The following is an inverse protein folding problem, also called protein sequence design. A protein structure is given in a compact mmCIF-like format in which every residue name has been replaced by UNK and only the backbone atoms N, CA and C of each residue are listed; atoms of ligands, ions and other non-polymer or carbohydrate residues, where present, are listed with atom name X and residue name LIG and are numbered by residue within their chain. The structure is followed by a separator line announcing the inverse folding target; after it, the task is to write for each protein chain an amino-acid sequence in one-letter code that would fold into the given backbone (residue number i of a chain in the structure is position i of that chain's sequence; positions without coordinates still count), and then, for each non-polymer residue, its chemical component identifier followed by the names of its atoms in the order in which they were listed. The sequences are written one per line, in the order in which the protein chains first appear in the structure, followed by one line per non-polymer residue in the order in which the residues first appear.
data_IF_165003533799
#
_entry.id   IF_165003533799
#
_cell.length_a   1.000
_cell.length_b   1.000
_cell.length_c   1.000
_cell.angle_alpha   90.00
_cell.angle_beta   90.00
_cell.angle_gamma   90.00
#
_symmetry.space_group_name_H-M   'P 1'
#
loop_
_entity.id
_entity.type
_entity.pdbx_description
1 polymer ?
#
# COMPACT_ATOMS: atom_id res chain seq x y z
N UNK A 1 10.20 -15.58 -18.35
CA UNK A 1 9.98 -14.52 -17.34
C UNK A 1 11.27 -14.41 -17.05
N UNK A 2 12.04 -14.57 -15.86
CA UNK A 2 13.82 -14.15 -15.35
C UNK A 2 14.58 -13.61 -16.69
N UNK A 3 14.33 -14.27 -18.09
CA UNK A 3 14.83 -13.11 -18.94
C UNK A 3 14.69 -12.13 -19.76
N UNK A 4 13.44 -12.05 -19.38
CA UNK A 4 12.69 -10.71 -19.78
C UNK A 4 13.42 -9.36 -18.45
N UNK A 5 13.07 -9.99 -17.46
CA UNK A 5 13.91 -8.99 -16.34
C UNK A 5 15.91 -8.68 -16.71
N UNK A 6 15.87 -9.37 -17.20
CA UNK A 6 17.84 -9.86 -17.31
C UNK A 6 17.83 -8.82 -18.52
N UNK A 7 16.78 -8.73 -19.85
CA UNK A 7 16.46 -7.87 -20.43
C UNK A 7 16.47 -6.40 -20.46
N UNK A 8 15.64 -6.39 -19.65
CA UNK A 8 15.45 -5.11 -19.24
C UNK A 8 16.26 -4.77 -18.29
N UNK A 9 17.15 -5.27 -17.56
CA UNK A 9 18.41 -4.85 -16.52
C UNK A 9 19.93 -4.76 -17.69
N UNK A 10 19.65 -5.26 -18.81
CA UNK A 10 20.80 -4.74 -19.83
C UNK A 10 21.23 -3.33 -19.97
N UNK A 11 22.44 -3.08 -20.07
CA UNK A 11 22.92 -1.37 -19.41
C UNK A 11 22.56 -1.20 -21.05
N UNK A 12 22.03 0.81 -20.56
CA UNK A 12 21.86 1.48 -21.88
C UNK A 12 22.55 1.33 -22.59
N UNK A 13 23.42 2.08 -22.37
CA UNK A 13 25.73 1.97 -23.28
C UNK A 13 26.48 1.57 -22.27
N UNK A 14 27.95 1.24 -22.46
CA UNK A 14 29.02 0.73 -21.74
C UNK A 14 29.56 2.15 -20.76
N UNK A 15 29.27 3.46 -21.17
CA UNK A 15 29.83 4.48 -20.99
C UNK A 15 28.78 5.18 -19.51
N UNK A 16 27.47 4.57 -19.82
CA UNK A 16 26.11 5.15 -19.08
C UNK A 16 25.19 3.82 -18.90
N UNK A 17 25.71 2.96 -18.17
CA UNK A 17 24.98 2.11 -18.10
C UNK A 17 23.50 1.99 -17.84
N UNK A 18 23.16 3.24 -16.70
CA UNK A 18 21.78 3.52 -16.17
C UNK A 18 21.51 4.53 -17.18
N UNK A 19 22.23 5.26 -17.96
CA UNK A 19 21.62 6.17 -19.41
C UNK A 19 21.34 7.74 -18.20
N UNK A 20 20.19 8.11 -18.67
CA UNK A 20 19.75 9.85 -18.28
C UNK A 20 18.67 9.53 -17.12
N UNK A 21 18.42 10.69 -16.29
CA UNK A 21 17.26 10.53 -15.58
C UNK A 21 16.25 11.15 -16.37
N UNK A 22 14.99 10.33 -16.64
CA UNK A 22 13.79 11.13 -17.85
C UNK A 22 13.10 11.98 -16.69
N UNK A 23 13.04 12.16 -15.64
CA UNK A 23 12.07 13.01 -14.76
C UNK A 23 11.18 14.45 -15.85
N UNK A 24 12.11 15.34 -16.80
CA UNK A 24 11.25 15.91 -17.67
C UNK A 24 11.33 15.82 -18.96
N UNK A 25 11.37 14.61 -19.36
CA UNK A 25 11.19 13.60 -20.94
C UNK A 25 9.87 13.99 -21.52
N UNK A 26 10.07 13.95 -22.74
CA UNK A 26 8.24 13.64 -23.31
C UNK A 26 7.77 13.09 -23.14
N UNK A 27 9.08 11.87 -22.90
CA UNK A 27 8.95 10.42 -22.97
C UNK A 27 8.00 9.78 -21.59
N UNK A 28 8.55 10.46 -20.49
CA UNK A 28 8.02 10.44 -19.34
C UNK A 28 6.90 10.85 -19.32
N UNK A 29 6.38 12.23 -19.54
CA UNK A 29 5.17 12.74 -19.76
C UNK A 29 4.05 12.03 -20.24
N UNK A 30 4.41 11.19 -21.57
CA UNK A 30 3.48 10.50 -21.94
C UNK A 30 3.49 9.23 -21.22
N UNK A 31 4.43 8.52 -20.67
CA UNK A 31 3.76 7.25 -19.74
C UNK A 31 2.70 7.91 -18.67
N UNK A 32 3.50 8.76 -17.70
CA UNK A 32 2.75 9.72 -17.03
C UNK A 32 0.97 9.72 -17.20
N UNK A 33 0.97 10.37 -18.80
CA UNK A 33 -0.33 10.53 -18.95
C UNK A 33 -1.30 9.41 -19.01
N UNK A 34 -0.70 7.81 -19.69
CA UNK A 34 -0.87 7.07 -20.18
C UNK A 34 -1.33 5.98 -18.51
N UNK A 35 -0.66 6.55 -17.36
CA UNK A 35 -0.88 5.87 -16.00
C UNK A 35 -2.52 6.72 -15.27
N UNK A 36 -2.63 7.98 -15.94
CA UNK A 36 -3.80 8.80 -15.45
C UNK A 36 -4.70 8.30 -15.38
N UNK A 37 -5.51 8.39 -13.96
CA UNK A 37 -7.30 7.25 -13.83
C UNK A 37 -8.04 8.71 -13.14
N UNK A 38 -8.70 9.09 -13.72
CA UNK A 38 -9.86 10.11 -12.92
C UNK A 38 -10.80 8.98 -11.66
N UNK A 39 -10.45 9.70 -10.72
CA UNK A 39 -11.91 9.32 -9.41
C UNK A 39 -13.47 9.37 -10.06
N UNK A 40 -13.57 7.91 -10.43
CA UNK A 40 -14.92 8.16 -10.67
C UNK A 40 -16.09 8.13 -9.42
N UNK A 41 -15.94 8.28 -8.38
CA UNK A 41 -16.36 8.58 -6.92
C UNK A 41 -16.77 9.97 -6.78
N UNK A 42 -15.89 11.36 -6.99
CA UNK A 42 -15.72 12.58 -7.40
C UNK A 42 -17.14 12.76 -8.51
N UNK A 43 -18.28 13.86 -8.01
CA UNK A 43 -18.92 14.65 -8.79
C UNK A 43 -18.88 15.26 -10.03
N UNK A 44 -19.17 14.59 -11.03
CA UNK A 44 -18.67 15.00 -12.25
C UNK A 44 -19.52 15.98 -12.35
N UNK A 45 -18.87 17.59 -12.69
CA UNK A 45 -19.96 19.15 -12.73
C UNK A 45 -20.73 18.75 -13.98
N UNK A 46 -21.25 19.95 -14.87
CA UNK A 46 -21.77 20.36 -16.03
C UNK A 46 -20.60 20.26 -16.91
N UNK A 47 -19.63 19.87 -17.32
CA UNK A 47 -18.60 19.12 -17.60
C UNK A 47 -18.09 17.29 -17.96
N UNK A 48 -18.95 16.75 -18.57
CA UNK A 48 -19.20 15.82 -18.75
C UNK A 48 -17.95 15.43 -19.46
N UNK A 49 -16.55 15.00 -19.24
CA UNK A 49 -16.07 13.86 -19.99
C UNK A 49 -15.72 12.97 -19.89
N UNK A 50 -15.46 11.86 -20.69
CA UNK A 50 -15.61 10.78 -20.09
C UNK A 50 -14.37 10.68 -19.28
N UNK A 51 -14.81 9.47 -18.30
CA UNK A 51 -13.34 9.51 -16.99
C UNK A 51 -12.39 8.95 -17.64
N UNK A 52 -10.80 9.10 -17.90
CA UNK A 52 -9.89 8.73 -18.00
C UNK A 52 -9.26 7.67 -17.33
N UNK A 53 -8.96 6.32 -17.98
CA UNK A 53 -8.55 5.14 -17.57
C UNK A 53 -7.51 4.77 -17.76
N UNK A 54 -6.76 5.03 -16.91
CA UNK A 54 -5.06 4.29 -17.47
C UNK A 54 -5.08 2.94 -17.95
N UNK A 55 -4.31 3.05 -19.28
CA UNK A 55 -3.89 2.08 -20.25
C UNK A 55 -2.45 1.37 -19.62
N UNK A 56 -3.16 0.18 -19.22
CA UNK A 56 -2.22 -0.19 -18.20
C UNK A 56 -1.14 -1.16 -18.82
N UNK A 57 -1.85 -2.18 -20.52
CA UNK A 57 -0.91 -2.02 -21.46
C UNK A 57 0.21 -1.16 -21.98
N UNK A 58 -0.29 0.25 -22.45
CA UNK A 58 0.74 1.31 -22.82
C UNK A 58 1.28 1.70 -21.60
N UNK A 59 1.35 1.41 -20.64
CA UNK A 59 1.94 1.76 -19.24
C UNK A 59 3.05 1.11 -18.89
N UNK A 60 2.59 -0.05 -19.25
CA UNK A 60 3.85 -1.56 -19.30
C UNK A 60 4.82 -1.33 -20.76
N UNK A 61 4.33 -1.18 -21.78
CA UNK A 61 4.98 -0.69 -22.97
C UNK A 61 5.91 0.38 -22.83
N UNK A 62 5.15 1.71 -22.73
CA UNK A 62 6.52 2.78 -22.47
C UNK A 62 7.28 2.80 -21.31
N UNK A 63 7.33 1.52 -20.21
CA UNK A 63 8.08 1.97 -19.15
C UNK A 63 8.80 0.88 -19.55
N UNK A 64 8.97 -0.19 -20.01
CA UNK A 64 9.67 -1.29 -20.83
C UNK A 64 10.59 -0.11 -21.82
N UNK A 65 10.40 0.27 -22.91
CA UNK A 65 11.01 1.02 -23.68
C UNK A 65 11.65 2.25 -22.90
N UNK A 66 11.44 2.63 -22.35
CA UNK A 66 12.21 3.50 -21.51
C UNK A 66 13.41 2.96 -20.59
N UNK A 67 13.19 1.78 -19.97
CA UNK A 67 13.64 0.94 -19.22
C UNK A 67 15.02 0.14 -19.98
N UNK A 68 14.74 -0.13 -20.89
CA UNK A 68 15.64 -0.26 -22.41
C UNK A 68 16.90 0.33 -22.86
N UNK A 69 15.53 1.53 -23.24
CA UNK A 69 16.59 2.48 -24.21
C UNK A 69 17.21 3.71 -23.84
N UNK A 70 16.69 4.09 -22.24
CA UNK A 70 16.78 5.47 -21.92
C UNK A 70 17.46 5.61 -20.71
N UNK A 71 16.91 4.85 -19.37
CA UNK A 71 16.71 5.78 -18.41
C UNK A 71 16.81 4.20 -17.65
N UNK A 72 17.56 3.68 -16.54
CA UNK A 72 17.46 2.75 -15.19
C UNK A 72 16.62 3.54 -14.09
N UNK A 73 15.43 3.66 -13.77
CA UNK A 73 14.80 4.57 -12.65
C UNK A 73 14.16 3.61 -11.89
N UNK A 74 14.16 3.51 -10.94
CA UNK A 74 12.71 2.66 -10.19
C UNK A 74 12.13 3.61 -9.92
N UNK A 75 11.01 5.13 -10.04
CA UNK A 75 9.82 5.20 -10.65
C UNK A 75 9.49 4.85 -11.74
N UNK A 76 10.07 4.66 -12.99
CA UNK A 76 9.64 3.85 -13.88
C UNK A 76 9.44 2.45 -14.17
N UNK A 77 10.82 1.89 -13.23
CA UNK A 77 9.99 0.07 -13.03
C UNK A 77 9.35 -0.20 -11.76
N UNK A 78 8.81 0.72 -11.04
CA UNK A 78 7.98 0.85 -10.08
C UNK A 78 6.41 0.93 -10.87
N UNK A 79 6.84 1.46 -12.00
CA UNK A 79 5.31 1.89 -12.40
C UNK A 79 4.90 1.05 -13.54
N UNK A 80 6.05 0.18 -13.90
CA UNK A 80 6.08 -1.32 -14.75
C UNK A 80 5.38 -2.39 -14.45
N UNK A 81 5.97 -2.37 -12.95
CA UNK A 81 5.21 -3.47 -12.01
C UNK A 81 4.13 -3.67 -11.25
N UNK A 82 3.63 -1.89 -11.13
CA UNK A 82 1.96 -1.77 -10.73
C UNK A 82 1.49 -2.24 -12.22
N UNK A 83 1.78 -1.70 -13.58
CA UNK A 83 1.21 -2.15 -14.66
C UNK A 83 0.87 -3.79 -14.66
N UNK A 84 1.70 -4.51 -14.38
CA UNK A 84 2.52 -5.96 -14.48
C UNK A 84 1.08 -6.60 -13.06
N UNK A 85 0.89 -5.70 -12.36
CA UNK A 85 0.13 -5.86 -11.38
C UNK A 85 -1.32 -6.05 -11.72
N UNK A 86 -1.58 -4.60 -12.30
CA UNK A 86 -2.93 -4.72 -13.07
C UNK A 86 -3.31 -5.72 -14.12
N UNK A 87 -2.44 -6.16 -15.11
CA UNK A 87 -2.30 -6.72 -16.64
C UNK A 87 -2.62 -8.56 -15.87
N UNK A 88 -1.60 -9.04 -14.58
CA UNK A 88 -1.41 -10.01 -14.66
C UNK A 88 -1.94 -10.53 -13.14
N UNK A 89 -2.18 -9.20 -12.13
CA UNK A 89 -2.61 -10.06 -10.62
C UNK A 89 -1.45 -10.17 -10.07
N UNK A 90 -1.68 -10.92 -8.68
CA UNK A 90 -0.65 -11.47 -8.02
C UNK A 90 0.40 -12.07 -8.18
N UNK A 91 0.08 -13.08 -9.62
CA UNK A 91 0.99 -13.72 -9.85
C UNK A 91 2.02 -12.94 -10.30
N UNK A 92 2.07 -11.46 -10.67
CA UNK A 92 3.24 -10.83 -11.61
C UNK A 92 3.80 -9.75 -9.86
N UNK A 93 3.53 -9.78 -8.94
CA UNK A 93 4.12 -9.85 -7.85
C UNK A 93 5.64 -9.79 -7.80
N UNK A 94 6.45 -11.01 -7.59
CA UNK A 94 7.31 -11.57 -7.89
C UNK A 94 8.18 -10.78 -8.71
N UNK A 95 7.90 -10.73 -9.82
CA UNK A 95 8.27 -10.06 -11.19
C UNK A 95 9.07 -8.64 -10.84
N UNK A 96 7.43 -7.84 -10.70
CA UNK A 96 7.76 -6.15 -9.87
C UNK A 96 8.82 -6.14 -8.72
N UNK A 97 9.30 -7.31 -7.47
CA UNK A 97 9.87 -7.11 -6.71
C UNK A 97 11.40 -7.54 -7.09
N UNK A 98 11.15 -8.06 -7.77
CA UNK A 98 12.70 -8.71 -8.60
C UNK A 98 13.28 -7.43 -9.48
N UNK A 99 12.46 -7.10 -10.33
CA UNK A 99 13.19 -5.82 -10.94
C UNK A 99 13.51 -4.82 -10.51
N UNK A 100 12.94 -4.85 -8.93
CA UNK A 100 13.61 -3.40 -8.35
C UNK A 100 14.85 -3.64 -7.45
N UNK A 101 14.88 -5.33 -6.99
CA UNK A 101 16.04 -5.63 -6.40
C UNK A 101 17.34 -6.05 -7.22
N UNK A 102 16.75 -6.30 -8.12
CA UNK A 102 18.06 -6.79 -9.14
C UNK A 102 18.56 -5.33 -9.92
N UNK A 103 17.72 -4.61 -9.99
CA UNK A 103 17.89 -2.76 -10.43
C UNK A 103 19.23 -2.16 -9.31
N UNK A 104 18.67 -2.28 -7.98
CA UNK A 104 19.64 -1.82 -7.03
C UNK A 104 20.94 -2.90 -6.74
N UNK A 105 20.58 -3.57 -6.88
CA UNK A 105 21.82 -4.66 -6.65
C UNK A 105 22.94 -4.83 -8.24
N UNK A 106 22.14 -4.14 -9.24
CA UNK A 106 23.40 -4.42 -10.21
C UNK A 106 24.08 -2.96 -10.55
N UNK A 107 23.60 -1.78 -10.25
CA UNK A 107 23.74 -0.81 -10.21
C UNK A 107 23.64 0.11 -9.00
N UNK A 108 24.06 0.09 -8.06
CA UNK A 108 23.86 0.90 -7.31
C UNK A 108 24.19 2.28 -6.60
N UNK A 109 25.12 2.60 -7.34
CA UNK A 109 25.40 3.93 -7.80
C UNK A 109 24.75 4.98 -8.88
N UNK A 110 24.87 4.20 -10.28
CA UNK A 110 23.80 4.89 -10.96
C UNK A 110 22.67 4.93 -11.22
N UNK A 111 21.91 3.70 -10.60
CA UNK A 111 20.18 3.86 -11.01
C UNK A 111 19.74 5.32 -10.59
N UNK A 112 18.80 5.29 -11.61
CA UNK A 112 17.61 6.61 -11.12
C UNK A 112 16.30 6.42 -10.10
N UNK A 113 16.58 7.28 -9.32
CA UNK A 113 16.81 9.05 -9.08
C UNK A 113 18.48 8.54 -8.16
N UNK A 114 19.31 9.42 -8.50
CA UNK A 114 20.65 9.31 -7.78
C UNK A 114 20.70 9.29 -6.25
N UNK A 115 21.75 8.71 -5.89
CA UNK A 115 22.22 9.47 -4.51
C UNK A 115 23.18 10.46 -4.20
N UNK A 116 22.79 11.15 -3.91
CA UNK A 116 23.31 12.74 -4.06
C UNK A 116 23.66 12.94 -2.38
N UNK A 117 25.42 13.51 -2.48
CA UNK A 117 25.38 14.09 -1.02
C UNK A 117 25.36 13.43 0.26
N UNK A 118 24.84 11.78 -0.17
CA UNK A 118 24.47 11.21 1.18
C UNK A 118 22.76 11.50 1.37
N UNK A 119 21.96 11.86 0.14
CA UNK A 119 20.92 12.20 0.58
C UNK A 119 20.54 11.27 -0.47
N UNK A 120 19.78 9.68 0.43
CA UNK A 120 18.87 8.80 0.01
C UNK A 120 16.94 8.84 -0.02
N UNK A 121 16.67 10.53 0.11
CA UNK A 121 15.19 10.59 0.14
C UNK A 121 15.07 10.66 -1.42
N UNK A 122 15.33 10.69 -2.21
CA UNK A 122 14.88 11.10 -3.93
C UNK A 122 15.06 8.92 -4.16
N UNK A 123 15.85 8.62 -3.87
CA UNK A 123 16.05 7.04 -4.02
C UNK A 123 15.65 6.00 -3.32
N UNK A 124 15.26 7.13 -1.81
CA UNK A 124 14.18 5.79 -1.07
C UNK A 124 12.29 6.24 -1.65
N UNK A 125 12.13 7.44 -2.08
CA UNK A 125 11.28 7.70 -1.90
C UNK A 125 9.71 6.58 -3.16
N UNK A 126 10.54 6.05 -4.37
CA UNK A 126 9.79 5.01 -5.19
C UNK A 126 9.51 3.87 -4.34
N UNK A 127 10.74 3.14 -3.47
CA UNK A 127 10.62 2.25 -2.62
C UNK A 127 9.61 2.51 -1.60
N UNK A 128 9.39 3.39 -0.73
CA UNK A 128 8.62 3.79 -0.03
C UNK A 128 7.12 3.86 -0.71
N UNK A 129 6.91 4.45 -1.68
CA UNK A 129 5.37 4.76 -2.89
C UNK A 129 5.49 2.88 -2.81
N UNK A 130 6.39 2.04 -3.20
CA UNK A 130 5.77 0.43 -3.76
C UNK A 130 5.59 0.18 -2.66
N UNK A 131 6.14 -0.32 -1.48
CA UNK A 131 5.75 -0.44 0.12
C UNK A 131 4.42 -0.73 0.42
N UNK A 132 3.64 1.11 0.46
CA UNK A 132 2.38 1.22 0.28
C UNK A 132 1.49 0.80 -0.46
N UNK A 133 2.07 1.53 -2.01
CA UNK A 133 1.00 1.31 -3.02
C UNK A 133 0.82 -0.28 -3.24
N UNK A 134 1.53 -0.78 -3.36
CA UNK A 134 1.82 -2.24 -3.60
C UNK A 134 0.76 -3.46 -2.55
N UNK A 135 1.27 -2.57 -1.33
CA UNK A 135 0.14 -3.22 -0.36
C UNK A 135 -1.37 -2.93 -0.39
N UNK A 136 -1.66 -1.74 -0.80
CA UNK A 136 -2.67 -1.33 -0.88
C UNK A 136 -3.62 -2.55 -2.57
N UNK A 137 -2.80 -2.73 -3.05
CA UNK A 137 -3.30 -3.64 -4.68
C UNK A 137 -3.37 -4.93 -4.05
N UNK A 138 -2.21 -5.54 -3.26
CA UNK A 138 -2.30 -6.78 -2.76
C UNK A 138 -3.33 -7.36 -2.18
N UNK A 139 -3.92 -6.00 -1.26
CA UNK A 139 -4.94 -5.86 -0.21
C UNK A 139 -6.48 -6.29 -0.93
N UNK A 140 -6.26 -5.51 -2.51
CA UNK A 140 -7.48 -5.41 -3.54
C UNK A 140 -7.76 -6.07 -4.38
N UNK A 141 -6.64 -6.97 -4.89
CA UNK A 141 -6.70 -7.91 -5.69
C UNK A 141 -7.07 -9.11 -5.74
N UNK A 142 -7.69 -9.67 -6.65
CA UNK A 142 -8.25 -11.22 -6.58
C UNK A 142 -7.31 -12.41 -6.35
N UNK A 143 -8.17 -12.66 -4.96
CA UNK A 143 -7.07 -13.81 -4.19
C UNK A 143 -7.28 -15.26 -4.41
N UNK A 144 -8.57 -15.42 -4.76
CA UNK A 144 -9.28 -16.62 -4.94
C UNK A 144 -11.01 -16.66 -5.77
N UNK A 145 -11.33 -17.34 -6.49
CA UNK A 145 -13.20 -17.91 -6.89
C UNK A 145 -13.63 -18.34 -6.79
N UNK A 146 -14.70 -18.18 -5.74
CA UNK A 146 -15.60 -19.13 -5.09
C UNK A 146 -17.25 -18.57 -6.10
N UNK A 147 -17.74 -19.47 -6.30
CA UNK A 147 -18.93 -19.65 -6.54
C UNK A 147 -19.23 -18.42 -7.90
N UNK A 148 -17.89 -18.37 -8.44
CA UNK A 148 -18.14 -17.64 -10.16
C UNK A 148 -17.56 -15.70 -9.58
N UNK A 149 -17.34 -15.99 -8.08
CA UNK A 149 -16.98 -14.37 -7.41
C UNK A 149 -15.32 -14.15 -7.27
N UNK A 150 -15.06 -13.40 -7.84
CA UNK A 150 -13.87 -13.19 -7.13
C UNK A 150 -13.54 -12.78 -6.18
N UNK A 151 -13.22 -13.56 -4.70
CA UNK A 151 -12.96 -12.14 -3.52
C UNK A 151 -11.38 -11.77 -3.07
N UNK A 152 -11.17 -10.81 -2.65
CA UNK A 152 -10.22 -10.42 -2.62
C UNK A 152 -9.63 -10.51 -0.76
N UNK A 153 -8.16 -10.52 -0.42
CA UNK A 153 -8.29 -10.52 0.86
C UNK A 153 -8.58 -9.33 1.79
N UNK A 154 -9.03 -8.12 1.07
CA UNK A 154 -10.39 -7.33 1.87
C UNK A 154 -11.57 -7.47 2.28
N UNK A 155 -11.98 -7.98 1.39
CA UNK A 155 -13.16 -8.98 1.34
C UNK A 155 -13.25 -10.43 2.59
N UNK A 156 -12.59 -10.87 2.06
CA UNK A 156 -12.28 -12.02 3.13
C UNK A 156 -12.36 -11.69 4.64
N UNK A 157 -11.60 -10.13 4.50
CA UNK A 157 -10.88 -10.07 6.25
C UNK A 157 -12.25 -9.29 6.73
N UNK A 158 -13.14 -8.78 5.88
CA UNK A 158 -14.41 -8.56 5.98
C UNK A 158 -15.62 -9.58 6.18
N UNK A 159 -15.33 -10.55 6.66
CA UNK A 159 -16.04 -11.93 6.65
C UNK A 159 -17.54 -12.21 6.08
N UNK A 160 -16.74 -12.12 3.84
CA UNK A 160 -17.56 -11.96 3.22
C UNK A 160 -17.76 -13.74 2.44
N UNK A 161 -18.04 -14.76 3.64
CA UNK A 161 -17.40 -16.12 3.21
C UNK A 161 -16.23 -16.52 3.07
N UNK A 162 -16.17 -17.88 3.45
CA UNK A 162 -14.82 -19.24 4.21
C UNK A 162 -14.79 -20.22 3.36
N UNK A 163 -15.19 -20.51 2.10
CA UNK A 163 -15.01 -21.99 1.43
C UNK A 163 -13.72 -21.68 0.12
N UNK A 164 -12.98 -22.16 0.55
CA UNK A 164 -11.79 -21.95 -0.15
C UNK A 164 -11.70 -22.65 -1.09
N UNK A 165 -11.82 -22.26 -2.60
CA UNK A 165 -11.78 -23.17 -3.73
C UNK A 165 -10.60 -23.99 -3.65
N UNK A 166 -10.46 -25.35 -4.51
CA UNK A 166 -9.28 -26.45 -4.54
C UNK A 166 -7.82 -25.60 -4.60
N UNK A 167 -7.15 -26.59 -3.52
CA UNK A 167 -5.94 -25.72 -3.77
C UNK A 167 -4.95 -25.31 -5.41
N UNK A 168 -5.34 -26.44 -6.16
CA UNK A 168 -5.03 -26.42 -7.26
C UNK A 168 -5.09 -25.08 -8.11
N UNK A 169 -6.09 -24.14 -7.96
CA UNK A 169 -6.81 -23.12 -7.91
C UNK A 169 -6.18 -21.85 -8.29
N UNK A 170 -5.67 -22.07 -6.59
CA UNK A 170 -4.74 -21.21 -6.18
C UNK A 170 -3.10 -21.48 -6.26
N UNK A 171 -2.71 -22.82 -6.67
CA UNK A 171 -1.36 -22.72 -6.49
C UNK A 171 -0.37 -22.07 -6.88
N UNK A 172 -0.37 -20.94 -7.98
CA UNK A 172 0.12 -20.03 -8.81
C UNK A 172 0.32 -18.99 -8.01
N UNK A 173 -0.82 -18.97 -7.38
CA UNK A 173 -0.89 -17.07 -6.70
C UNK A 173 -0.08 -17.57 -5.31
N UNK A 174 -0.35 -18.58 -4.95
CA UNK A 174 0.70 -19.39 -3.61
C UNK A 174 1.75 -19.44 -3.58
N UNK A 175 2.57 -19.77 -4.62
CA UNK A 175 3.59 -19.97 -5.22
C UNK A 175 4.58 -18.67 -5.25
N UNK A 176 3.98 -17.25 -5.97
CA UNK A 176 4.14 -15.91 -6.07
C UNK A 176 4.71 -15.60 -4.89
N UNK A 177 3.29 -15.50 -4.28
CA UNK A 177 3.22 -15.05 -3.02
C UNK A 177 4.54 -15.42 -1.63
N UNK A 178 4.71 -16.55 -2.27
CA UNK A 178 6.17 -17.18 -1.41
C UNK A 178 7.24 -16.47 -1.77
N UNK A 179 7.65 -16.33 -3.64
CA UNK A 179 8.52 -15.90 -3.86
C UNK A 179 8.95 -14.45 -3.48
N UNK A 180 7.69 -13.91 -3.56
CA UNK A 180 7.66 -12.34 -2.87
C UNK A 180 8.38 -11.49 -2.19
N UNK A 181 8.23 -12.52 -0.98
CA UNK A 181 8.36 -12.60 0.52
C UNK A 181 10.09 -12.68 0.22
N UNK A 182 10.70 -13.48 -0.46
CA UNK A 182 11.72 -13.50 -0.76
C UNK A 182 12.70 -12.15 -1.41
N UNK A 183 11.81 -11.84 -2.28
CA UNK A 183 12.49 -10.69 -3.16
C UNK A 183 12.01 -9.47 -2.23
N UNK A 184 11.19 -9.23 -1.23
CA UNK A 184 11.20 -8.87 -0.47
C UNK A 184 11.99 -8.54 0.96
N UNK A 185 12.84 -9.51 1.18
CA UNK A 185 13.96 -9.68 2.09
C UNK A 185 14.85 -9.05 1.67
N UNK A 186 15.29 -9.55 0.05
CA UNK A 186 16.55 -8.85 -0.25
C UNK A 186 16.56 -7.54 -0.63
N UNK A 187 15.27 -6.75 -0.73
CA UNK A 187 15.19 -5.51 -1.07
C UNK A 187 15.19 -4.89 0.52
N UNK A 188 14.87 -4.95 1.69
CA UNK A 188 15.31 -4.86 2.81
C UNK A 188 16.65 -5.05 2.86
N UNK A 189 17.37 -5.53 2.85
CA UNK A 189 18.80 -6.31 2.71
C UNK A 189 19.33 -5.30 2.41
N UNK A 190 19.19 -4.61 1.27
CA UNK A 190 19.83 -3.84 -0.07
C UNK A 190 19.50 -2.19 0.84
N UNK A 191 18.36 -2.37 1.43
CA UNK A 191 18.59 -0.74 2.74
C UNK A 191 19.08 -0.84 3.28
N UNK A 192 19.10 -2.04 4.11
CA UNK A 192 19.94 -2.18 5.99
C UNK A 192 21.10 -0.67 6.37
N UNK A 193 21.82 -0.03 5.04
CA UNK A 193 22.64 0.36 5.82
C UNK A 193 22.46 1.82 5.23
N UNK A 194 21.14 2.00 4.82
CA UNK A 194 20.55 3.44 4.68
C UNK A 194 20.37 4.07 5.91
N UNK A 195 20.49 5.41 5.85
CA UNK A 195 19.78 6.36 6.97
C UNK A 195 19.00 5.84 7.81
N UNK A 196 18.46 5.64 9.15
CA UNK A 196 17.10 5.36 9.59
C UNK A 196 16.02 5.94 9.33
N UNK A 197 16.24 7.17 8.93
CA UNK A 197 14.81 8.31 8.74
C UNK A 197 14.93 8.16 7.57
N UNK A 198 15.47 7.77 6.54
CA UNK A 198 14.90 7.65 4.95
C UNK A 198 14.96 6.38 4.73
N UNK A 199 15.44 5.09 5.39
CA UNK A 199 15.82 4.06 4.95
C UNK A 199 13.89 3.45 4.62
N UNK A 200 13.60 2.89 3.69
CA UNK A 200 12.05 2.20 3.51
C UNK A 200 11.89 1.13 4.09
N UNK A 201 10.28 1.20 4.54
CA UNK A 201 9.61 0.17 5.65
C UNK A 201 9.08 -0.98 4.35
N UNK A 202 9.22 -1.86 4.24
CA UNK A 202 8.69 -2.93 3.56
C UNK A 202 7.45 -3.70 4.48
N UNK A 203 7.61 -3.65 6.14
CA UNK A 203 6.53 -4.46 6.49
C UNK A 203 5.21 -4.47 6.47
N UNK A 204 4.42 -3.04 5.85
CA UNK A 204 3.27 -2.86 5.42
C UNK A 204 2.93 -4.24 4.40
N UNK A 205 3.80 -4.34 3.45
CA UNK A 205 3.48 -5.36 2.46
C UNK A 205 3.63 -6.77 2.34
N UNK A 206 4.78 -6.68 3.27
CA UNK A 206 5.07 -8.04 4.05
C UNK A 206 3.81 -8.43 4.63
N UNK A 207 3.17 -7.90 5.63
CA UNK A 207 1.76 -8.13 6.75
C UNK A 207 1.02 -8.66 5.17
N UNK A 208 0.93 -7.98 4.22
CA UNK A 208 -0.40 -8.28 3.73
C UNK A 208 -0.33 -9.21 2.70
N UNK A 209 0.85 -9.56 1.86
CA UNK A 209 1.57 -11.10 2.01
C UNK A 209 1.08 -12.09 2.33
N UNK A 210 2.16 -11.81 3.78
CA UNK A 210 1.59 -12.95 5.01
C UNK A 210 0.33 -13.77 4.51
N UNK A 211 -0.95 -12.08 4.92
CA UNK A 211 -2.16 -12.26 5.72
C UNK A 211 -2.51 -13.26 4.32
N UNK A 212 -2.36 -12.61 3.02
CA UNK A 212 -3.06 -13.77 1.99
C UNK A 212 -2.58 -15.14 1.90
N UNK A 213 -1.51 -15.49 2.27
CA UNK A 213 -0.89 -17.07 2.46
C UNK A 213 -1.47 -17.25 3.41
N UNK A 214 -2.12 -16.69 4.69
CA UNK A 214 -2.71 -17.60 5.27
C UNK A 214 -4.63 -17.81 5.23
N UNK A 215 -4.46 -17.11 4.40
CA UNK A 215 -5.96 -16.86 3.21
C UNK A 215 -6.22 -18.02 2.52
N UNK A 216 -5.07 -18.12 2.04
CA UNK A 216 -5.10 -19.17 0.94
C UNK A 216 -4.81 -20.85 1.77
N UNK A 217 -4.65 -20.62 3.02
CA UNK A 217 -3.56 -22.19 3.80
C UNK A 217 -4.50 -22.40 4.50
N UNK A 218 -5.02 -21.69 5.71
CA UNK A 218 -5.51 -22.02 6.74
C UNK A 218 -7.56 -21.79 7.02
N UNK A 219 -7.92 -23.04 7.34
CA UNK A 219 -9.51 -22.90 8.54
C UNK A 219 -8.76 -23.14 9.92
N UNK A 220 -9.10 -22.04 10.15
CA UNK A 220 -9.18 -21.40 11.56
C UNK A 220 -9.99 -22.61 12.20
N UNK A 221 -9.86 -23.96 12.46
CA UNK A 221 -10.41 -24.83 13.41
C UNK A 221 -9.89 -24.79 14.87
N UNK A 222 -10.65 -23.66 15.48
CA UNK A 222 -10.68 -23.18 16.77
C UNK A 222 -11.57 -22.84 17.66
N UNK A 223 -12.44 -24.02 17.80
CA UNK A 223 -13.35 -24.11 18.92
C UNK A 223 -13.01 -25.30 20.21
N UNK A 224 -13.22 -24.91 21.42
CA UNK A 224 -12.72 -24.98 22.04
C UNK A 224 -12.48 -26.00 23.36
N UNK A 225 -11.52 -26.86 23.60
CA UNK A 225 -11.13 -28.19 24.68
C UNK A 225 -10.41 -27.46 25.69
N UNK A 226 -10.73 -26.93 26.82
CA UNK A 226 -9.83 -27.36 28.05
C UNK A 226 -8.97 -28.29 28.19
N UNK A 227 -7.58 -28.30 28.64
CA UNK A 227 -6.91 -29.21 29.37
C UNK A 227 -5.69 -28.20 30.38
N UNK A 228 -6.04 -28.20 31.78
CA UNK A 228 -4.82 -27.42 32.30
C UNK A 228 -3.72 -27.55 32.41
N UNK A 229 -2.62 -26.91 32.94
CA UNK A 229 -1.18 -27.25 32.94
C UNK A 229 0.05 -25.91 32.40
N UNK A 230 0.00 -25.27 33.40
CA UNK A 230 0.88 -24.05 33.86
C UNK A 230 2.41 -24.34 33.26
N UNK A 231 3.56 -23.35 33.05
CA UNK A 231 3.41 -22.23 32.72
C UNK A 231 4.58 -21.29 31.76
N UNK A 232 4.42 -21.00 30.89
CA UNK A 232 5.28 -19.49 30.68
C UNK A 232 6.36 -19.04 30.21
N UNK A 233 6.39 -18.75 28.47
CA UNK A 233 6.67 -17.07 28.62
C UNK A 233 5.95 -17.07 27.18
N UNK A 234 5.29 -15.96 27.66
CA UNK A 234 4.35 -15.30 26.85
C UNK A 234 4.78 -13.78 25.96
N UNK A 235 5.37 -13.61 24.53
CA UNK A 235 5.40 -12.71 23.50
C UNK A 235 4.65 -11.70 23.73
N UNK A 236 4.34 -10.40 24.19
CA UNK A 236 3.24 -9.66 23.95
C UNK A 236 3.12 -8.85 22.55
N UNK A 237 2.13 -9.10 22.05
CA UNK A 237 1.64 -9.02 21.08
C UNK A 237 0.64 -7.48 21.36
N UNK A 238 0.95 -6.67 21.57
CA UNK A 238 0.16 -5.13 22.14
C UNK A 238 -0.85 -4.71 20.76
N UNK A 239 -1.75 -5.39 20.35
CA UNK A 239 -2.89 -4.32 19.55
C UNK A 239 -3.59 -4.52 21.14
N UNK A 240 -4.05 -3.05 21.02
CA UNK A 240 -5.01 -2.83 22.26
C UNK A 240 -6.62 -3.35 21.54
N UNK A 241 -6.80 -4.43 22.19
CA UNK A 241 -8.45 -4.74 22.00
C UNK A 241 -8.69 -4.05 23.08
N UNK A 242 -9.50 -2.95 22.55
CA UNK A 242 -10.56 -2.55 23.55
C UNK A 242 -11.57 -3.44 24.23
N UNK A 243 -11.89 -3.82 25.24
CA UNK A 243 -12.61 -4.77 25.89
C UNK A 243 -13.96 -3.93 25.56
N UNK A 244 -14.54 -2.92 25.51
CA UNK A 244 -15.81 -1.89 25.47
C UNK A 244 -15.42 -0.50 24.70
N UNK A 245 -16.62 -0.26 24.77
CA UNK A 245 -16.59 1.21 23.56
C UNK A 245 -16.23 2.34 24.97
N UNK A 246 -16.57 2.38 26.15
CA UNK A 246 -15.89 3.15 27.08
C UNK A 246 -14.46 2.62 26.98
N UNK A 247 -14.07 1.71 27.27
CA UNK A 247 -12.52 1.42 26.99
C UNK A 247 -11.35 2.85 26.30
N UNK A 248 -12.37 2.18 25.16
CA UNK A 248 -11.89 2.96 23.82
C UNK A 248 -11.93 4.73 23.98
N UNK A 249 -13.45 5.13 24.54
CA UNK A 249 -13.39 6.55 24.81
C UNK A 249 -11.99 7.09 25.85
N UNK A 250 -12.12 6.19 26.82
CA UNK A 250 -11.17 6.93 27.91
C UNK A 250 -9.69 6.60 27.72
N UNK A 251 -9.37 6.06 26.69
CA UNK A 251 -8.16 5.87 25.93
C UNK A 251 -8.12 7.39 25.09
N UNK A 252 -9.13 7.39 24.02
CA UNK A 252 -9.36 8.88 23.61
C UNK A 252 -8.40 10.09 24.42
N UNK A 253 -9.24 10.15 25.23
CA UNK A 253 -9.35 11.17 26.23
C UNK A 253 -8.14 11.20 26.51
N UNK A 254 -7.50 10.15 27.26
CA UNK A 254 -5.97 10.39 27.83
C UNK A 254 -5.07 10.48 26.97
N UNK A 255 -5.33 10.31 25.68
CA UNK A 255 -4.45 10.92 24.40
C UNK A 255 -4.49 12.40 24.18
N UNK A 256 -6.12 13.17 24.26
CA UNK A 256 -6.50 13.86 24.21
C UNK A 256 -6.15 15.16 25.21
N UNK A 257 -5.69 14.47 26.22
CA UNK A 257 -5.05 15.28 27.66
C UNK A 257 -4.10 15.10 27.37
N UNK A 258 -2.93 14.02 26.81
CA UNK A 258 -1.49 14.16 27.11
C UNK A 258 -1.01 15.18 25.90
N UNK A 259 -1.75 15.36 24.30
CA UNK A 259 -1.76 16.20 23.46
C UNK A 259 -1.93 17.60 23.50
N UNK A 260 -2.83 17.47 24.22
CA UNK A 260 -3.13 18.94 24.97
C UNK A 260 -2.06 19.87 26.14
N UNK A 261 -1.60 18.91 26.70
CA UNK A 261 0.06 19.39 27.57
C UNK A 261 1.40 19.44 26.48
N UNK A 262 1.39 18.57 25.99
CA UNK A 262 2.33 18.78 24.82
C UNK A 262 2.65 19.64 23.18
N UNK A 263 1.58 19.57 23.02
CA UNK A 263 1.15 20.80 22.03
C UNK A 263 -0.54 21.61 22.11
N UNK A 264 -0.10 22.81 23.10
CA UNK A 264 -1.21 23.43 23.15
C UNK A 264 -2.04 24.17 21.88
N UNK A 265 -1.27 24.53 20.93
CA UNK A 265 -1.71 25.19 19.85
C UNK A 265 -2.28 23.87 18.64
N UNK A 266 -1.70 22.74 18.72
CA UNK A 266 -2.54 21.77 17.83
C UNK A 266 -3.95 22.15 18.08
N UNK A 267 -4.76 21.78 16.76
CA UNK A 267 -6.53 21.77 16.83
C UNK A 267 -6.56 20.13 17.44
N UNK A 268 -5.59 18.73 17.69
CA UNK A 268 -5.97 17.89 17.47
C UNK A 268 -6.88 17.62 18.65
N UNK A 269 -6.04 17.89 19.99
CA UNK A 269 -6.57 17.74 21.39
C UNK A 269 -8.28 17.94 21.60
N UNK A 270 -8.27 19.03 21.03
CA UNK A 270 -9.80 20.13 21.15
C UNK A 270 -10.69 18.86 20.42
N UNK A 271 -10.73 18.36 18.76
CA UNK A 271 -11.31 17.63 18.31
C UNK A 271 -11.37 16.58 18.73
N UNK A 272 -10.28 15.43 19.42
CA UNK A 272 -10.31 14.41 20.17
C UNK A 272 -11.05 14.16 21.41
N UNK A 273 -11.10 15.37 22.36
CA UNK A 273 -12.12 15.71 23.13
C UNK A 273 -14.00 16.18 22.58
N UNK A 274 -13.68 16.53 21.38
CA UNK A 274 -15.29 17.00 21.16
C UNK A 274 -15.68 15.48 20.58
N UNK A 275 -14.80 14.34 20.03
CA UNK A 275 -15.02 13.39 19.31
C UNK A 275 -15.72 12.52 20.47
N UNK A 276 -15.28 12.23 21.48
CA UNK A 276 -15.79 11.82 22.68
C UNK A 276 -16.90 12.46 23.38
N UNK A 277 -17.32 13.23 23.27
CA UNK A 277 -18.05 14.30 23.56
C UNK A 277 -19.36 13.59 22.74
N UNK A 278 -19.45 13.13 21.90
CA UNK A 278 -20.24 13.08 20.45
C UNK A 278 -20.55 11.61 20.15
N UNK A 279 -19.56 10.76 21.15
CA UNK A 279 -19.49 9.48 21.34
C UNK A 279 -20.85 9.33 22.39
N UNK A 280 -20.83 9.96 23.36
CA UNK A 280 -22.26 9.98 24.54
C UNK A 280 -23.52 11.01 24.06
N UNK A 281 -23.08 11.39 22.93
CA UNK A 281 -24.74 12.24 22.58
C UNK A 281 -25.37 11.47 21.75
N UNK A 282 -27.18 11.12 21.81
CA UNK A 282 -28.05 10.54 21.19
C UNK A 282 -27.87 10.98 19.70
N UNK A 283 -28.51 10.37 19.00
CA UNK A 283 -28.13 10.42 17.48
C UNK A 283 -28.81 11.62 16.76
N UNK A 284 -30.20 12.01 17.69
CA UNK A 284 -31.31 13.20 16.97
C UNK A 284 -30.57 14.36 17.83
N UNK A 285 -29.94 14.28 18.76
CA UNK A 285 -29.34 15.42 19.39
C UNK A 285 -27.74 16.07 18.37
N UNK A 286 -27.31 15.05 18.48
CA UNK A 286 -25.93 15.40 17.48
C UNK A 286 -26.65 15.71 16.21
N UNK A 287 -26.85 15.43 15.47
CA UNK A 287 -27.61 15.46 14.05
C UNK A 287 -28.29 17.21 14.38
N UNK A 288 -28.93 17.42 15.06
CA UNK A 288 -29.36 18.70 15.08
C UNK A 288 -28.29 19.65 15.48
N UNK A 289 -27.07 19.47 16.38
CA UNK A 289 -25.99 20.35 16.75
C UNK A 289 -25.04 20.23 15.29
N UNK A 290 -25.17 19.61 14.24
CA UNK A 290 -24.35 19.68 13.44
C UNK A 290 -25.44 20.12 12.07
N UNK A 291 -26.34 20.34 12.24
CA UNK A 291 -26.94 20.72 11.02
C UNK A 291 -27.26 22.34 11.19
N UNK A 292 -27.55 22.21 12.68
CA UNK A 292 -28.23 23.75 12.74
C UNK A 292 -26.97 24.62 13.04
N UNK A 293 -25.14 24.51 12.76
CA UNK A 293 -24.85 25.15 13.12
C UNK A 293 -24.67 26.03 11.79
N UNK A 294 -23.72 26.87 12.04
CA UNK A 294 -23.20 28.02 11.27
C UNK A 294 -22.81 27.64 9.66
N UNK A 295 -22.76 28.38 8.44
CA UNK A 295 -21.92 27.58 7.40
C UNK A 295 -19.94 27.10 7.92
N UNK A 296 -19.90 27.94 8.27
CA UNK A 296 -18.43 28.07 8.34
C UNK A 296 -17.95 26.58 9.18
N UNK A 297 -18.90 26.79 10.30
CA UNK A 297 -19.00 24.92 10.85
C UNK A 297 -19.36 24.02 10.71
N UNK A 298 -20.05 23.91 9.33
CA UNK A 298 -20.66 23.02 8.30
C UNK A 298 -19.98 22.77 7.30
N UNK A 299 -19.15 23.38 6.69
CA UNK A 299 -17.57 23.32 5.91
C UNK A 299 -16.80 22.77 6.72
N UNK A 300 -16.47 22.72 7.93
CA UNK A 300 -15.31 22.53 8.65
C UNK A 300 -15.84 20.98 8.59
N UNK A 301 -16.96 20.96 8.90
CA UNK A 301 -17.83 18.87 9.22
C UNK A 301 -17.37 18.50 7.90
N UNK A 302 -17.42 19.23 6.38
CA UNK A 302 -17.64 18.55 5.35
C UNK A 302 -15.70 17.94 5.25
N UNK A 303 -15.28 18.81 5.62
CA UNK A 303 -13.63 18.91 5.26
C UNK A 303 -13.19 17.24 6.37
N UNK A 304 -13.86 17.21 7.39
CA UNK A 304 -13.55 15.92 8.22
C UNK A 304 -14.27 15.18 8.11
N UNK A 305 -14.97 14.63 6.99
CA UNK A 305 -15.94 13.61 6.80
C UNK A 305 -16.99 13.16 7.67
N UNK A 306 -17.81 14.38 7.96
CA UNK A 306 -18.37 14.09 9.32
C UNK A 306 -20.16 14.24 8.60
N UNK A 307 -20.01 15.40 7.88
CA UNK A 307 -20.95 15.73 7.22
C UNK A 307 -20.78 15.24 4.99
N UNK A 308 -21.85 14.71 4.61
CA UNK A 308 -21.66 14.80 3.16
C UNK A 308 -21.42 16.07 2.45
#
# INVERSE_FOLDING_TARGET
MMEAIETLLTPVSPEHPCGESVRYSPEFDRLAAARQQDDETLPTGVWQSTPRRADWEEVARLACELTLSRSKDLVIMSWLGEAWLHLRGLVALPDALSLLALALERYPNELHPQIKDDDYDYRAAPLCWVAQHYAAMVANAPLFTCEEETISLAQWQQGKRHDLPPPEMQANIGLALTASLKWLQRLTDLCQNWPDATAPSFNVLEQKIKTCQQALGHSVTERPQSEAGETQISAATNSPAFASREEAYQMLKQIADYLQRTEPHSPVPYLLHRACIWGHTPLPELLNELLVSDEAARQLWRQLGVLP
#
